data_IF_665781910660
#
_entry.id   IF_665781910660
#
_cell.length_a   1.000
_cell.length_b   1.000
_cell.length_c   1.000
_cell.angle_alpha   90.00
_cell.angle_beta   90.00
_cell.angle_gamma   90.00
#
_symmetry.space_group_name_H-M   'P 1'
#
loop_
_entity.id
_entity.type
_entity.pdbx_description
1 polymer ?
#
# COMPACT_ATOMS: atom_id res chain seq x y z
N UNK A 1 4.09 -0.94 1.02
CA UNK A 1 2.73 -1.56 0.81
C UNK A 1 1.31 -0.41 1.26
N UNK A 2 1.12 -0.01 0.31
CA UNK A 2 -0.39 0.74 0.21
C UNK A 2 -1.38 -0.14 0.96
N UNK A 3 -2.15 0.33 2.18
CA UNK A 3 -3.30 -0.60 2.41
C UNK A 3 -4.49 -0.18 1.54
N UNK A 4 -5.37 -0.79 0.87
CA UNK A 4 -6.18 -0.81 0.15
C UNK A 4 -7.45 0.20 0.34
N UNK A 5 -7.99 1.14 -0.32
CA UNK A 5 -9.13 1.98 0.19
C UNK A 5 -10.06 1.33 -0.70
N UNK A 6 -11.43 1.41 -0.08
CA UNK A 6 -12.61 1.08 -0.89
C UNK A 6 -13.68 2.04 -0.88
N UNK A 7 -13.63 2.13 -2.18
CA UNK A 7 -14.50 3.45 -2.53
C UNK A 7 -15.55 2.34 -3.30
N UNK A 8 -17.12 3.25 -2.29
CA UNK A 8 -18.85 2.71 -2.65
C UNK A 8 -19.16 3.58 -4.00
N UNK A 9 -19.66 2.92 -4.93
CA UNK A 9 -20.25 3.79 -5.92
C UNK A 9 -21.77 3.88 -5.70
N UNK A 10 -22.89 4.90 -5.58
CA UNK A 10 -23.85 5.02 -5.78
C UNK A 10 -24.53 5.97 -6.69
N UNK A 11 -25.19 5.67 -7.54
CA UNK A 11 -25.42 6.26 -8.81
C UNK A 11 -26.19 8.14 -7.97
N UNK A 12 -25.52 8.84 -8.31
CA UNK A 12 -26.69 10.05 -9.43
C UNK A 12 -26.87 11.23 -7.95
N UNK A 13 -26.31 11.42 -7.06
CA UNK A 13 -26.09 13.22 -7.00
C UNK A 13 -24.94 13.59 -6.27
N UNK A 14 -24.12 14.33 -7.16
CA UNK A 14 -22.67 14.16 -6.82
C UNK A 14 -22.64 14.83 -5.50
N UNK A 15 -22.55 14.59 -4.07
CA UNK A 15 -21.99 15.29 -3.00
C UNK A 15 -20.36 14.63 -2.46
N UNK A 16 -19.88 15.73 -1.76
CA UNK A 16 -19.02 15.75 -1.32
C UNK A 16 -18.45 14.54 -0.13
N UNK A 17 -17.70 13.61 -0.63
CA UNK A 17 -17.60 12.23 0.69
C UNK A 17 -16.54 13.00 2.03
N UNK A 18 -16.61 13.03 2.92
CA UNK A 18 -16.06 13.15 3.94
C UNK A 18 -15.99 12.13 5.30
N UNK A 19 -14.49 11.30 5.22
CA UNK A 19 -14.77 10.56 6.66
C UNK A 19 -13.56 10.75 7.64
N UNK A 20 -13.51 10.41 8.67
CA UNK A 20 -12.53 10.53 9.79
C UNK A 20 -12.78 9.17 10.56
N UNK A 21 -11.82 8.34 10.47
CA UNK A 21 -11.83 7.59 11.79
C UNK A 21 -10.45 7.31 12.42
N UNK A 22 -10.67 6.04 12.83
CA UNK A 22 -9.71 5.34 13.77
C UNK A 22 -9.22 3.93 13.80
N UNK A 23 -7.97 3.37 13.91
CA UNK A 23 -7.97 1.75 12.76
C UNK A 23 -6.74 1.23 13.71
N UNK A 24 -6.37 0.42 14.14
CA UNK A 24 -5.43 -0.03 14.51
C UNK A 24 -5.00 -1.96 13.84
N UNK A 25 -4.06 -2.41 13.61
CA UNK A 25 -3.83 -3.34 13.31
C UNK A 25 -2.35 -4.09 13.33
N UNK A 26 -1.51 -5.08 12.98
CA UNK A 26 -0.86 -5.50 13.10
C UNK A 26 0.20 -5.66 11.54
N UNK A 27 0.58 -5.53 11.04
CA UNK A 27 1.84 -5.87 9.91
C UNK A 27 3.34 -6.20 9.86
N UNK A 28 4.32 -6.83 9.35
CA UNK A 28 5.74 -6.89 9.10
C UNK A 28 6.15 -5.57 9.73
N UNK A 29 7.54 -5.65 10.51
CA UNK A 29 7.76 -4.38 10.45
C UNK A 29 9.38 -3.85 9.38
N UNK A 30 8.92 -4.74 8.18
CA UNK A 30 9.23 -4.28 7.12
C UNK A 30 9.00 -5.50 5.73
N UNK A 31 8.79 -5.14 4.52
CA UNK A 31 8.93 -6.86 3.79
C UNK A 31 9.89 -7.69 3.89
N UNK A 32 9.67 -8.72 4.45
CA UNK A 32 10.69 -9.55 4.50
C UNK A 32 10.93 -9.99 5.74
N UNK A 33 10.12 -9.22 6.69
CA UNK A 33 10.44 -9.58 8.16
C UNK A 33 9.59 -11.24 8.84
N UNK A 34 10.42 -11.46 9.64
CA UNK A 34 9.41 -12.25 10.70
C UNK A 34 9.37 -11.19 12.06
N UNK A 35 9.46 -10.60 12.01
CA UNK A 35 8.80 -9.91 13.15
C UNK A 35 7.65 -8.75 12.76
N UNK A 36 6.96 -8.39 13.94
CA UNK A 36 5.80 -7.71 13.43
C UNK A 36 5.80 -6.53 14.80
N UNK A 37 4.87 -5.72 14.07
CA UNK A 37 4.52 -4.35 14.53
C UNK A 37 2.99 -4.12 15.04
N UNK A 38 2.67 -3.68 16.06
CA UNK A 38 1.30 -3.06 15.92
C UNK A 38 1.43 -1.37 15.36
N UNK A 39 0.39 -1.09 14.03
CA UNK A 39 0.12 0.11 13.54
C UNK A 39 -1.37 0.79 14.18
N UNK A 40 -1.09 1.99 14.84
CA UNK A 40 -2.52 2.72 14.77
C UNK A 40 -2.40 4.00 14.45
N UNK A 41 -3.53 4.26 13.93
CA UNK A 41 -3.59 5.76 13.15
C UNK A 41 -4.62 6.61 12.73
N UNK A 42 -4.92 7.20 12.68
CA UNK A 42 -6.63 8.00 12.15
C UNK A 42 -6.51 7.50 11.10
N UNK A 43 -7.93 7.12 10.67
CA UNK A 43 -7.78 7.00 8.87
C UNK A 43 -8.95 8.55 8.34
N UNK A 44 -8.50 8.80 7.16
CA UNK A 44 -9.33 9.71 7.05
C UNK A 44 -9.51 9.67 5.30
N UNK A 45 -10.84 9.94 4.70
CA UNK A 45 -10.96 10.55 3.26
C UNK A 45 -11.48 11.43 2.96
N UNK A 46 -11.38 12.05 2.01
CA UNK A 46 -12.51 12.96 1.38
C UNK A 46 -12.15 12.97 0.01
N UNK A 47 -13.91 12.57 -1.22
CA UNK A 47 -13.65 12.91 -2.21
C UNK A 47 -14.63 13.76 -2.98
N UNK A 48 -14.21 14.64 -3.70
CA UNK A 48 -15.00 15.99 -4.03
C UNK A 48 -15.63 15.70 -5.27
N UNK A 49 -16.52 15.90 -5.29
CA UNK A 49 -17.53 16.00 -6.73
C UNK A 49 -16.80 16.08 -8.09
N UNK A 50 -16.19 17.32 -7.91
CA UNK A 50 -14.83 17.56 -9.00
C UNK A 50 -13.76 16.56 -9.44
N UNK A 51 -13.75 15.54 -8.63
CA UNK A 51 -12.66 14.65 -8.88
C UNK A 51 -11.24 14.85 -7.93
N UNK A 52 -11.37 15.99 -7.34
CA UNK A 52 -10.35 15.90 -6.07
C UNK A 52 -10.24 14.71 -5.28
N UNK A 53 -9.19 14.45 -4.12
CA UNK A 53 -9.42 13.66 -3.38
C UNK A 53 -8.44 13.34 -2.62
N UNK A 54 -8.34 12.98 -1.33
CA UNK A 54 -7.51 12.99 -0.17
C UNK A 54 -7.89 11.23 0.31
N UNK A 55 -7.24 10.65 0.35
CA UNK A 55 -7.12 9.50 1.14
C UNK A 55 -5.52 9.26 2.03
N UNK A 56 -5.85 8.13 2.74
CA UNK A 56 -4.25 7.83 3.91
C UNK A 56 -3.59 6.70 2.75
N UNK A 57 -4.46 5.97 2.06
CA UNK A 57 -3.61 5.08 0.83
C UNK A 57 -3.02 5.34 -0.08
N UNK A 58 -3.85 6.53 -0.60
CA UNK A 58 -3.54 7.24 -2.19
C UNK A 58 -3.29 8.61 -2.14
N UNK A 59 -2.67 9.10 -0.96
CA UNK A 59 -2.52 10.48 -0.59
C UNK A 59 -3.41 11.51 -1.47
N UNK A 60 -3.01 12.62 -1.88
CA UNK A 60 -3.99 13.80 -2.12
C UNK A 60 -3.87 13.91 -3.83
N UNK A 61 -4.70 13.72 -4.30
CA UNK A 61 -4.67 13.68 -5.90
C UNK A 61 -5.92 14.00 -6.77
N UNK A 62 -6.11 13.91 -7.76
CA UNK A 62 -7.46 14.06 -9.23
C UNK A 62 -7.38 13.27 -9.41
N UNK A 63 -8.57 12.71 -10.01
CA UNK A 63 -9.51 11.52 -10.48
C UNK A 63 -10.22 11.83 -11.87
N UNK A 64 -9.99 11.88 -12.75
CA UNK A 64 -10.64 11.66 -13.91
C UNK A 64 -11.65 10.68 -14.06
N UNK A 65 -12.90 10.24 -14.03
CA UNK A 65 -13.07 9.97 -14.38
C UNK A 65 -13.90 9.48 -16.04
N UNK A 66 -13.45 8.25 -16.98
CA UNK A 66 -13.89 8.34 -18.47
C UNK A 66 -14.93 7.31 -19.14
N UNK A 67 -15.04 7.59 -20.26
CA UNK A 67 -16.06 6.74 -20.37
C UNK A 67 -15.61 4.77 -20.33
N UNK A 68 -16.87 4.36 -20.56
CA UNK A 68 -16.81 2.73 -19.92
C UNK A 68 -15.78 2.42 -19.21
N UNK A 69 -16.22 3.21 -18.27
CA UNK A 69 -16.15 2.89 -16.55
C UNK A 69 -14.55 2.81 -15.73
N UNK A 70 -13.47 4.04 -17.05
CA UNK A 70 -12.10 4.01 -17.20
C UNK A 70 -12.26 5.15 -16.37
N UNK A 71 -10.36 5.16 -16.08
CA UNK A 71 -10.39 6.22 -14.93
C UNK A 71 -8.61 6.58 -15.02
N UNK A 72 -8.30 7.92 -14.73
CA UNK A 72 -7.23 7.93 -14.67
C UNK A 72 -6.88 9.13 -13.08
N UNK A 73 -5.92 8.99 -12.60
CA UNK A 73 -5.40 9.85 -11.74
C UNK A 73 -4.21 10.30 -11.50
N UNK A 74 -3.74 11.07 -10.62
CA UNK A 74 -2.61 11.26 -10.04
C UNK A 74 -2.39 11.94 -8.80
N UNK A 75 -1.44 11.50 -8.04
CA UNK A 75 -1.53 11.88 -6.44
C UNK A 75 0.02 11.77 -6.15
N UNK A 76 -0.57 13.05 -4.72
CA UNK A 76 0.88 12.84 -4.22
C UNK A 76 0.95 12.00 -2.82
N UNK A 77 1.51 11.59 -2.39
CA UNK A 77 1.61 10.32 -1.32
C UNK A 77 2.88 10.67 -0.87
N UNK A 78 3.49 10.37 0.50
CA UNK A 78 4.73 10.31 1.42
C UNK A 78 4.36 8.69 2.19
N UNK A 79 5.59 8.11 1.33
CA UNK A 79 6.08 6.64 1.70
C UNK A 79 7.44 7.20 2.79
N UNK A 80 7.40 6.64 4.13
CA UNK A 80 8.31 6.93 5.58
C UNK A 80 9.50 6.47 5.55
N UNK A 81 9.80 5.59 3.98
CA UNK A 81 11.02 4.96 4.29
C UNK A 81 11.14 3.50 5.50
N UNK A 82 12.17 3.27 5.20
CA UNK A 82 12.87 1.71 6.29
C UNK A 82 13.93 2.45 7.18
N UNK A 83 13.88 2.58 8.73
CA UNK A 83 15.00 2.44 9.59
C UNK A 83 15.50 1.03 9.70
N UNK A 84 16.81 0.88 10.11
CA UNK A 84 17.54 0.13 10.55
C UNK A 84 17.20 -0.48 11.96
N UNK A 85 16.80 0.17 12.72
CA UNK A 85 16.58 -0.40 13.84
C UNK A 85 14.97 -0.57 13.82
N UNK A 86 14.39 -0.89 15.36
CA UNK A 86 12.96 -1.18 15.72
C UNK A 86 12.32 0.38 16.27
N UNK A 87 11.71 0.63 15.20
CA UNK A 87 10.68 1.87 15.79
C UNK A 87 9.41 1.86 15.44
N UNK A 88 8.60 2.17 16.95
CA UNK A 88 7.19 2.34 16.46
C UNK A 88 6.27 3.34 15.12
N UNK A 89 6.91 4.55 15.24
CA UNK A 89 6.91 5.28 14.26
C UNK A 89 6.84 4.64 12.95
N UNK A 90 8.21 4.38 12.42
CA UNK A 90 8.17 4.26 11.27
C UNK A 90 8.74 2.22 11.12
N UNK A 91 8.71 1.96 9.87
CA UNK A 91 8.84 0.27 9.41
C UNK A 91 10.33 0.52 9.37
N UNK A 92 10.92 -0.22 9.83
CA UNK A 92 12.73 -1.22 10.49
C UNK A 92 12.35 -2.49 11.38
N UNK A 93 13.76 -2.75 11.08
CA UNK A 93 14.13 -3.97 12.56
C UNK A 93 15.30 -3.57 13.09
N UNK A 94 15.62 -4.19 14.42
CA UNK A 94 17.15 -4.39 14.43
C UNK A 94 17.86 -5.42 13.97
N UNK A 95 17.21 -6.42 13.02
CA UNK A 95 17.96 -7.26 12.10
C UNK A 95 18.55 -6.18 11.07
N UNK A 96 18.08 -5.59 10.77
CA UNK A 96 19.21 -4.20 9.54
C UNK A 96 19.34 -3.29 10.51
N UNK A 97 20.70 -3.41 11.36
CA UNK A 97 21.28 -2.88 12.04
C UNK A 97 23.04 -2.53 11.51
N UNK A 98 23.13 -1.68 10.59
CA UNK A 98 24.62 -1.51 9.75
C UNK A 98 23.65 -1.49 8.55
N UNK A 99 22.30 -1.85 8.24
CA UNK A 99 22.46 -1.17 6.87
C UNK A 99 21.63 0.14 6.66
N UNK A 100 21.86 1.08 7.52
CA UNK A 100 21.25 2.38 7.33
C UNK A 100 20.19 2.44 6.94
N UNK A 101 19.87 3.96 7.35
CA UNK A 101 18.19 4.19 6.73
C UNK A 101 17.65 4.72 5.52
N UNK A 102 17.24 3.97 4.82
CA UNK A 102 16.08 4.27 3.87
C UNK A 102 15.56 5.24 3.81
N UNK A 103 15.64 6.32 3.90
CA UNK A 103 14.99 7.98 4.01
C UNK A 103 13.37 7.96 3.16
N UNK A 104 12.68 8.53 4.24
CA UNK A 104 11.12 8.75 3.35
C UNK A 104 11.79 9.85 2.31
N UNK A 105 10.20 9.65 1.53
CA UNK A 105 10.02 10.19 0.65
C UNK A 105 8.72 10.55 -0.56
N UNK A 106 8.69 11.89 -0.47
CA UNK A 106 6.92 12.57 -1.32
C UNK A 106 7.44 11.14 -2.61
N UNK A 107 6.03 10.46 -3.25
CA UNK A 107 5.95 10.28 -4.25
C UNK A 107 4.94 10.64 -4.72
N UNK A 108 4.93 10.77 -6.44
CA UNK A 108 3.92 10.94 -7.10
C UNK A 108 3.37 9.54 -8.14
N UNK A 109 2.75 9.32 -7.60
CA UNK A 109 1.78 8.38 -8.40
C UNK A 109 0.54 8.59 -9.22
N UNK A 110 0.73 8.12 -10.57
CA UNK A 110 -0.14 7.89 -11.22
C UNK A 110 -0.77 6.82 -11.25
N UNK A 111 -2.29 6.66 -11.92
CA UNK A 111 -2.78 5.14 -11.24
C UNK A 111 -3.81 5.54 -12.97
N UNK A 112 -3.73 4.59 -13.69
CA UNK A 112 -4.93 4.10 -14.38
C UNK A 112 -5.64 2.81 -14.54
N UNK A 113 -7.39 2.65 -14.62
CA UNK A 113 -8.04 1.92 -14.47
C UNK A 113 -9.18 1.24 -14.97
N UNK A 114 -9.90 0.71 -14.97
CA UNK A 114 -10.74 0.16 -15.46
C UNK A 114 -11.44 -0.78 -14.59
N UNK A 115 -13.07 -0.36 -14.40
CA UNK A 115 -14.16 -1.32 -14.24
C UNK A 115 -14.50 -2.73 -15.28
N UNK A 116 -14.67 -3.85 -14.80
CA UNK A 116 -14.32 -4.85 -15.52
C UNK A 116 -15.96 -5.69 -15.50
N UNK A 117 -15.85 -6.87 -15.41
CA UNK A 117 -17.06 -7.58 -15.82
C UNK A 117 -17.46 -7.90 -13.41
N UNK A 118 -18.54 -7.61 -13.54
CA UNK A 118 -19.28 -8.01 -12.03
C UNK A 118 -18.91 -6.65 -11.07
N UNK A 119 -18.51 -5.25 -11.75
CA UNK A 119 -17.87 -4.55 -10.73
C UNK A 119 -16.62 -4.72 -10.02
N UNK A 120 -15.84 -5.61 -10.80
CA UNK A 120 -14.14 -5.68 -10.44
C UNK A 120 -13.34 -4.49 -10.96
N UNK A 121 -11.89 -3.93 -10.34
CA UNK A 121 -11.52 -2.59 -10.75
C UNK A 121 -9.93 -3.80 -11.17
N UNK A 122 -9.57 -3.37 -12.66
CA UNK A 122 -8.23 -3.40 -12.47
C UNK A 122 -7.84 -2.14 -12.72
N UNK A 123 -6.51 -2.23 -12.01
CA UNK A 123 -5.59 -0.76 -12.21
C UNK A 123 -3.99 -0.97 -11.89
N UNK A 124 -3.48 -0.30 -12.49
CA UNK A 124 -1.68 -0.20 -12.59
C UNK A 124 -1.62 1.45 -11.93
N UNK A 125 -0.70 1.26 -11.44
CA UNK A 125 -0.19 2.28 -10.85
C UNK A 125 1.67 2.41 -10.63
N UNK A 126 1.96 3.75 -11.06
CA UNK A 126 3.45 3.81 -11.09
C UNK A 126 3.76 5.20 -10.33
N UNK A 127 4.71 4.96 -9.16
CA UNK A 127 5.06 5.66 -8.23
C UNK A 127 6.42 6.13 -8.17
N UNK A 128 6.59 7.71 -8.11
CA UNK A 128 7.51 8.28 -8.49
C UNK A 128 8.27 8.67 -7.58
N UNK A 129 9.62 8.96 -6.96
CA UNK A 129 10.53 9.25 -5.82
C UNK A 129 10.44 10.62 -6.13
N UNK A 130 9.84 12.02 -5.51
CA UNK A 130 10.52 13.02 -5.81
C UNK A 130 11.44 13.90 -5.35
N UNK A 131 11.54 13.90 -3.84
CA UNK A 131 12.50 14.48 -2.71
C UNK A 131 14.10 13.25 -2.78
N UNK A 132 13.40 11.82 -2.63
CA UNK A 132 14.86 11.14 -2.86
C UNK A 132 14.29 10.61 -4.11
N UNK A 133 14.94 10.69 -5.13
CA UNK A 133 14.66 10.03 -6.62
C UNK A 133 16.11 8.79 -6.47
N UNK A 134 16.52 8.54 -5.67
CA UNK A 134 17.82 7.89 -5.68
C UNK A 134 17.03 6.46 -5.18
N UNK A 135 15.89 6.40 -4.25
CA UNK A 135 14.99 5.34 -4.50
C UNK A 135 14.49 4.41 -5.42
N UNK A 136 14.76 5.05 -6.59
CA UNK A 136 13.83 4.50 -7.53
C UNK A 136 12.39 4.23 -8.13
N UNK A 137 12.00 4.04 -9.08
CA UNK A 137 10.61 3.61 -9.42
C UNK A 137 10.30 2.52 -9.02
N UNK A 138 8.89 2.69 -8.52
CA UNK A 138 7.93 0.85 -8.24
C UNK A 138 6.88 1.23 -9.25
N UNK A 139 5.72 -0.05 -8.75
CA UNK A 139 4.70 0.61 -9.24
C UNK A 139 3.86 -0.65 -8.92
N UNK A 140 3.02 -1.23 -8.92
CA UNK A 140 1.59 -2.25 -8.61
C UNK A 140 0.71 -2.58 -9.80
N UNK A 141 0.26 -3.55 -10.05
CA UNK A 141 -0.82 -3.98 -10.95
C UNK A 141 -2.37 -4.22 -9.69
N UNK A 142 -3.43 -4.34 -9.58
CA UNK A 142 -4.29 -4.41 -8.36
C UNK A 142 -5.36 -5.07 -9.54
N UNK A 143 -5.70 -5.78 -8.70
CA UNK A 143 -7.22 -6.49 -8.83
C UNK A 143 -8.50 -6.67 -7.97
N UNK A 144 -9.14 -5.45 -7.50
CA UNK A 144 -10.15 -5.77 -7.00
C UNK A 144 -11.57 -6.23 -6.91
N UNK A 145 -11.96 -7.16 -6.48
CA UNK A 145 -13.30 -7.97 -6.95
C UNK A 145 -14.25 -7.73 -6.15
N UNK A 146 -15.35 -6.79 -5.95
CA UNK A 146 -16.45 -6.99 -4.87
C UNK A 146 -16.78 -8.34 -4.81
N UNK A 147 -16.54 -9.39 -4.04
CA UNK A 147 -17.57 -10.55 -3.69
C UNK A 147 -18.39 -10.70 -2.89
N UNK A 148 -18.77 -10.19 -2.03
CA UNK A 148 -20.12 -9.91 -1.46
C UNK A 148 -20.64 -8.42 -1.19
N UNK A 149 -21.78 -7.68 -1.38
CA UNK A 149 -22.60 -6.31 -1.50
C UNK A 149 -23.88 -7.08 -1.09
N UNK A 150 -24.06 -6.62 0.26
CA UNK A 150 -25.51 -5.72 0.85
C UNK A 150 -26.02 -4.31 1.34
N UNK A 151 -26.69 -4.79 1.85
CA UNK A 151 -27.48 -3.37 2.11
C UNK A 151 -26.68 -2.70 3.48
N UNK A 152 -26.00 -3.54 3.99
CA UNK A 152 -25.02 -3.04 5.20
C UNK A 152 -23.65 -3.80 5.05
N UNK A 153 -23.11 -4.39 4.15
CA UNK A 153 -22.10 -5.96 4.50
C UNK A 153 -21.30 -5.44 2.80
N UNK A 154 -20.23 -5.07 2.55
CA UNK A 154 -19.64 -5.19 1.14
C UNK A 154 -17.70 -5.92 1.57
N UNK A 155 -17.84 -7.01 0.55
CA UNK A 155 -16.75 -7.62 0.51
C UNK A 155 -15.71 -7.71 -0.44
N UNK A 156 -14.36 -6.92 -0.40
CA UNK A 156 -13.84 -6.68 -1.85
C UNK A 156 -12.75 -8.21 -1.32
N UNK A 157 -12.02 -8.75 -2.16
CA UNK A 157 -10.51 -9.49 -2.53
C UNK A 157 -9.86 -8.47 -3.36
N UNK A 158 -8.65 -8.07 -3.10
CA UNK A 158 -7.98 -7.65 -4.09
C UNK A 158 -6.49 -8.55 -3.77
N UNK A 159 -5.87 -8.63 -5.23
CA UNK A 159 -4.51 -9.05 -5.63
C UNK A 159 -4.24 -8.39 -6.21
N UNK A 160 -2.90 -8.38 -5.68
CA UNK A 160 -1.74 -7.03 -6.15
C UNK A 160 -0.31 -7.67 -6.36
N UNK A 161 0.17 -7.34 -7.59
CA UNK A 161 1.25 -7.50 -7.95
C UNK A 161 2.31 -6.31 -8.10
N UNK A 162 3.17 -6.09 -7.42
CA UNK A 162 4.11 -5.01 -6.81
C UNK A 162 5.66 -5.06 -7.41
N UNK A 163 6.19 -4.43 -7.96
CA UNK A 163 7.38 -4.53 -8.69
C UNK A 163 8.32 -3.02 -8.55
N UNK A 164 9.41 -3.11 -9.34
CA UNK A 164 10.30 -1.94 -9.41
C UNK A 164 11.74 -1.96 -10.47
N UNK A 165 12.07 -1.02 -10.66
CA UNK A 165 13.35 -0.72 -11.26
C UNK A 165 14.65 -0.92 -10.43
N UNK A 166 15.74 -1.35 -11.17
CA UNK A 166 16.87 -2.10 -10.18
C UNK A 166 17.52 -0.74 -9.02
N UNK A 167 17.23 0.06 -9.04
CA UNK A 167 17.36 1.43 -8.09
C UNK A 167 16.73 0.91 -6.91
N UNK A 168 15.21 0.73 -7.18
CA UNK A 168 14.52 0.56 -6.07
C UNK A 168 14.60 -1.06 -5.30
N UNK A 169 15.19 -2.07 -6.29
CA UNK A 169 15.13 -3.01 -5.87
C UNK A 169 16.71 -3.49 -4.74
N UNK A 170 17.35 -2.49 -5.43
CA UNK A 170 18.55 -2.21 -4.92
C UNK A 170 18.82 -1.78 -3.47
N UNK A 171 17.66 -0.45 -3.35
CA UNK A 171 17.41 0.18 -2.10
C UNK A 171 16.68 -0.59 -1.20
N UNK A 172 15.62 -1.46 -1.79
CA UNK A 172 14.99 -2.49 -0.71
C UNK A 172 15.66 -3.45 0.10
N UNK A 173 15.80 -4.53 -1.12
CA UNK A 173 16.71 -5.79 -1.20
C UNK A 173 17.97 -6.05 -1.76
N UNK A 174 18.36 -4.77 -1.56
CA UNK A 174 20.00 -5.14 -1.85
C UNK A 174 21.13 -4.90 -1.04
N UNK A 175 22.08 -5.38 -0.64
CA UNK A 175 22.85 -5.05 0.12
C UNK A 175 24.26 -4.73 -0.33
N UNK A 176 25.21 -3.52 -0.46
CA UNK A 176 26.01 -2.94 -0.80
C UNK A 176 27.56 -3.27 -0.79
N UNK A 177 27.98 -2.95 -0.37
CA UNK A 177 30.10 -3.77 -0.13
C UNK A 177 30.09 -2.96 1.28
N UNK A 178 29.85 -2.08 1.72
CA UNK A 178 29.87 -0.80 2.78
C UNK A 178 28.92 -0.95 3.59
N UNK A 179 27.61 -1.69 3.78
CA UNK A 179 26.55 -2.27 4.15
C UNK A 179 26.64 -3.38 4.60
N UNK A 180 27.44 -4.70 4.06
CA UNK A 180 28.05 -5.75 4.17
C UNK A 180 28.86 -5.66 5.49
N UNK A 181 29.74 -5.16 5.19
CA UNK A 181 30.93 -4.54 5.79
C UNK A 181 30.04 -4.14 7.72
N UNK A 182 29.59 -3.21 7.19
CA UNK A 182 28.90 -2.64 8.36
C UNK A 182 27.63 -3.37 9.37
N UNK A 183 27.37 -4.32 8.75
CA UNK A 183 26.15 -4.89 8.94
C UNK A 183 26.08 -7.24 9.33
N UNK A 184 27.15 -7.13 8.65
CA UNK A 184 27.18 -8.42 8.70
C UNK A 184 26.48 -9.57 7.24
N UNK A 185 25.79 -8.94 6.76
CA UNK A 185 24.79 -9.51 5.68
C UNK A 185 26.20 -9.84 4.95
N UNK A 186 25.76 -10.99 3.72
CA UNK A 186 26.69 -10.73 2.90
C UNK A 186 26.34 -9.76 1.21
N UNK A 187 26.92 -9.61 1.03
CA UNK A 187 26.71 -8.55 -0.43
C UNK A 187 25.70 -8.91 -1.34
N UNK A 188 24.85 -8.77 -1.91
CA UNK A 188 23.73 -8.73 -2.67
C UNK A 188 23.23 -7.74 -3.48
N UNK A 189 23.53 -8.25 -5.00
CA UNK A 189 22.98 -7.24 -6.13
C UNK A 189 21.87 -7.51 -6.81
N UNK A 190 21.08 -6.75 -6.37
CA UNK A 190 19.16 -6.66 -7.45
C UNK A 190 19.00 -6.14 -8.85
N UNK A 191 18.54 -6.52 -9.31
CA UNK A 191 18.04 -6.09 -10.56
C UNK A 191 16.33 -5.55 -10.76
N UNK A 192 16.04 -5.26 -11.11
CA UNK A 192 14.36 -4.37 -11.40
C UNK A 192 13.72 -5.68 -12.05
N UNK A 193 12.44 -5.94 -11.58
CA UNK A 193 11.50 -6.95 -11.77
C UNK A 193 10.54 -7.22 -10.59
N UNK A 194 9.40 -8.06 -10.25
CA UNK A 194 8.44 -8.19 -9.85
C UNK A 194 8.75 -8.60 -8.73
N UNK A 195 8.86 -7.85 -7.33
CA UNK A 195 9.17 -8.45 -5.86
C UNK A 195 8.25 -9.05 -5.30
N UNK A 196 6.92 -8.79 -5.52
CA UNK A 196 6.06 -9.61 -4.39
C UNK A 196 4.60 -9.64 -5.05
N UNK A 197 3.89 -10.45 -4.36
CA UNK A 197 2.39 -10.59 -5.08
C UNK A 197 1.88 -10.62 -3.81
N UNK A 198 0.58 -10.16 -3.58
CA UNK A 198 -0.66 -9.89 -2.50
C UNK A 198 -1.69 -10.48 -2.99
N UNK A 199 -2.65 -10.66 -1.61
CA UNK A 199 -4.05 -11.10 -1.46
C UNK A 199 -4.57 -10.80 -0.10
N UNK A 200 -5.55 -9.62 -0.58
CA UNK A 200 -6.24 -9.35 0.74
C UNK A 200 -7.58 -9.25 0.67
N UNK A 201 -8.41 -9.18 1.89
CA UNK A 201 -10.23 -9.44 1.65
C UNK A 201 -10.03 -8.16 2.89
N UNK A 202 -10.89 -7.19 2.26
CA UNK A 202 -11.40 -6.18 3.20
C UNK A 202 -12.84 -6.27 3.33
N UNK A 203 -13.38 -6.19 4.60
CA UNK A 203 -14.96 -6.39 4.73
C UNK A 203 -15.34 -4.65 5.82
N UNK A 204 -16.36 -4.20 4.53
CA UNK A 204 -16.77 -2.86 5.44
C UNK A 204 -18.16 -3.23 5.89
N UNK A 205 -18.65 -2.76 6.91
CA UNK A 205 -20.32 -2.91 7.00
C UNK A 205 -20.23 -1.46 8.15
N UNK A 206 -21.39 -1.14 7.34
CA UNK A 206 -22.38 0.30 7.85
C UNK A 206 -22.85 -0.51 9.42
N UNK A 207 -22.75 0.21 10.35
CA UNK A 207 -23.26 0.18 11.32
C UNK A 207 -24.41 1.19 11.64
N UNK A 208 -24.25 2.69 10.97
CA UNK A 208 -25.53 3.41 10.82
C UNK A 208 -25.26 4.04 9.38
N UNK A 209 -26.00 5.30 9.32
CA UNK A 209 -25.60 6.04 7.96
C UNK A 209 -24.26 6.98 7.86
N UNK A 210 -23.87 7.05 9.72
CA UNK A 210 -22.80 7.57 9.07
C UNK A 210 -21.27 6.88 9.70
N UNK A 211 -22.04 6.21 11.06
CA UNK A 211 -20.70 5.06 11.45
C UNK A 211 -20.57 3.65 10.37
N UNK A 212 -19.06 3.36 10.17
CA UNK A 212 -18.76 2.33 9.54
C UNK A 212 -17.60 1.48 10.18
N UNK A 213 -17.57 0.29 10.14
CA UNK A 213 -16.18 -0.44 10.29
C UNK A 213 -16.21 -1.32 9.25
N UNK A 214 -14.11 -0.81 9.25
CA UNK A 214 -13.71 -1.68 8.17
C UNK A 214 -12.81 -2.85 8.86
N UNK A 215 -12.58 -3.97 8.24
CA UNK A 215 -11.47 -4.78 8.94
C UNK A 215 -11.12 -5.37 7.61
N UNK A 216 -9.73 -5.69 7.59
CA UNK A 216 -8.97 -6.05 6.29
C UNK A 216 -7.91 -6.99 7.19
N UNK A 217 -7.65 -8.14 6.40
CA UNK A 217 -6.48 -8.91 5.96
C UNK A 217 -6.05 -9.46 5.09
N UNK A 218 -4.54 -10.20 4.78
CA UNK A 218 -3.88 -10.44 4.08
C UNK A 218 -2.85 -11.21 4.18
N UNK A 219 -2.26 -11.22 2.48
CA UNK A 219 -0.91 -12.18 2.55
C UNK A 219 0.13 -11.83 1.58
N UNK A 220 1.02 -11.42 2.02
CA UNK A 220 2.29 -11.02 0.55
C UNK A 220 3.08 -11.59 1.14
N UNK A 221 3.47 -12.37 -0.33
CA UNK A 221 4.59 -12.94 -0.82
C UNK A 221 5.80 -12.52 -1.42
N UNK A 222 7.07 -12.59 -1.17
CA UNK A 222 8.31 -11.99 -1.85
C UNK A 222 9.12 -13.00 -2.57
N UNK A 223 8.78 -12.41 -4.12
CA UNK A 223 8.93 -13.92 -5.32
C UNK A 223 10.94 -13.26 -5.46
N UNK A 224 10.57 -14.68 -6.41
CA UNK A 224 12.01 -14.79 -6.83
C UNK A 224 13.53 -14.44 -5.80
N UNK A 225 14.29 -13.75 -6.45
CA UNK A 225 15.76 -13.33 -6.34
C UNK A 225 14.97 -12.03 -4.93
N UNK A 226 14.17 -11.35 -4.77
CA UNK A 226 14.08 -10.64 -3.64
C UNK A 226 13.42 -11.56 -2.54
N UNK A 227 13.08 -12.50 -2.62
CA UNK A 227 12.86 -13.23 -1.19
C UNK A 227 13.95 -14.27 -0.64
N UNK A 228 15.34 -13.61 -1.69
CA UNK A 228 16.28 -14.78 -1.63
C UNK A 228 17.39 -13.75 -0.79
N UNK A 229 17.13 -12.14 -0.57
CA UNK A 229 17.91 -11.16 -0.14
C UNK A 229 18.20 -11.47 1.26
N UNK A 230 19.48 -11.40 1.70
CA UNK A 230 19.99 -11.77 3.43
C UNK A 230 19.20 -10.85 4.06
N UNK A 231 18.34 -10.09 3.91
CA UNK A 231 18.18 -9.10 5.15
C UNK A 231 16.63 -9.70 4.98
N UNK A 232 15.88 -10.90 4.44
CA UNK A 232 14.62 -11.32 4.15
C UNK A 232 14.86 -12.57 5.03
N UNK A 233 14.16 -12.68 6.15
CA UNK A 233 13.84 -13.25 7.46
C UNK A 233 12.82 -14.66 7.02
N UNK A 234 11.51 -14.32 6.14
CA UNK A 234 10.21 -14.80 5.64
C UNK A 234 10.02 -14.36 4.78
N UNK A 235 9.98 -14.82 3.32
CA UNK A 235 8.91 -14.70 2.26
C UNK A 235 7.84 -14.59 2.34
N UNK A 236 7.13 -15.06 3.30
CA UNK A 236 5.34 -14.87 3.39
C UNK A 236 5.47 -14.31 4.74
N UNK A 237 4.35 -12.66 4.13
CA UNK A 237 3.90 -11.76 5.48
C UNK A 237 2.57 -11.75 5.25
N UNK A 238 2.21 -12.18 6.70
CA UNK A 238 0.80 -11.69 6.71
C UNK A 238 0.45 -10.26 7.63
N UNK A 239 -0.94 -9.75 7.36
CA UNK A 239 -0.49 -7.92 7.85
C UNK A 239 -2.84 -8.22 8.62
N UNK A 240 -3.53 -7.55 9.23
CA UNK A 240 -4.06 -7.23 9.32
C UNK A 240 -4.38 -5.46 10.10
N UNK A 241 -5.82 -5.44 10.09
CA UNK A 241 -6.17 -4.50 10.71
C UNK A 241 -7.73 -3.93 10.80
N UNK A 242 -8.12 -3.52 12.03
CA UNK A 242 -9.89 -3.15 11.76
C UNK A 242 -9.89 -1.75 12.02
N UNK A 243 -10.79 -0.84 11.91
CA UNK A 243 -10.93 0.02 12.30
C UNK A 243 -12.34 0.77 11.97
N UNK A 244 -13.24 2.00 12.96
CA UNK A 244 -14.12 2.85 12.92
C UNK A 244 -14.15 3.93 12.04
N UNK A 245 -14.92 4.33 11.03
CA UNK A 245 -14.61 5.56 10.37
C UNK A 245 -16.20 5.91 10.42
N UNK A 246 -16.53 7.18 10.82
CA UNK A 246 -17.69 8.28 10.96
C UNK A 246 -17.49 8.88 9.53
N UNK A 247 -18.60 8.80 8.43
CA UNK A 247 -18.81 9.26 7.40
C UNK A 247 -20.03 10.55 7.57
N UNK A 248 -19.38 11.81 7.01
CA UNK A 248 -20.13 12.95 7.27
C UNK A 248 -21.17 13.72 6.63
#
# INVERSE_FOLDING_TARGET
MPLAGLAFAAAAHAENEYSIGLGAGIAPRYAGSSQYRGVVGPSFSATFDNGFFISESDGAGYRLDLPHGTFVSAAVDYDPGRADENRFDLPGSSHLKGMGRVPGSVLVGVRAGMTIYGGAVLSVTIDTPVTHTSRGVSGHVDLAVPVYKSAKDQIVLTGTVHGGAGRYMQTFYGVTDVQSARSGFRQYSTGGGIDSASMSVAWTRAISQHWSILATAGVSRLLGRYGDSPIVQSRTNYFGGAGVSYKF
#
